data_IF_995423499969
#
_entry.id   IF_995423499969
#
_cell.length_a   1.000
_cell.length_b   1.000
_cell.length_c   1.000
_cell.angle_alpha   90.00
_cell.angle_beta   90.00
_cell.angle_gamma   90.00
#
_symmetry.space_group_name_H-M   'P 1'
#
loop_
_entity.id
_entity.type
_entity.pdbx_description
1 polymer ?
#
# COMPACT_ATOMS: atom_id res chain seq x y z
N UNK A 1 5.31 -29.75 9.75
CA UNK A 1 4.59 -28.05 11.05
C UNK A 1 4.23 -27.08 10.26
N UNK A 2 5.59 -26.54 10.07
CA UNK A 2 5.96 -25.30 9.21
C UNK A 2 4.50 -24.68 8.44
N UNK A 3 4.01 -26.40 7.45
CA UNK A 3 2.65 -25.31 6.60
C UNK A 3 1.84 -24.69 7.54
N UNK A 4 1.25 -25.32 8.59
CA UNK A 4 0.30 -25.70 9.05
C UNK A 4 -0.21 -24.50 10.02
N UNK A 5 1.57 -23.97 10.60
CA UNK A 5 1.57 -23.13 11.46
C UNK A 5 1.22 -21.59 10.17
N UNK A 6 1.93 -22.10 8.95
CA UNK A 6 1.85 -20.51 7.84
C UNK A 6 0.21 -20.95 7.59
N UNK A 7 -0.51 -21.28 7.55
CA UNK A 7 -1.97 -22.26 7.18
C UNK A 7 -2.84 -20.85 8.64
N UNK A 8 -2.40 -21.35 9.44
CA UNK A 8 -2.82 -20.80 10.75
C UNK A 8 -2.79 -19.08 10.77
N UNK A 9 -1.80 -18.93 10.50
CA UNK A 9 -1.14 -17.44 10.39
C UNK A 9 -2.20 -16.54 9.78
N UNK A 10 -2.12 -17.09 8.75
CA UNK A 10 -2.97 -16.92 7.58
C UNK A 10 -4.73 -16.72 7.80
N UNK A 11 -5.01 -17.78 8.30
CA UNK A 11 -6.57 -17.69 8.35
C UNK A 11 -6.99 -16.99 9.66
N UNK A 12 -5.78 -16.88 10.62
CA UNK A 12 -6.24 -15.95 11.58
C UNK A 12 -6.01 -14.46 11.51
N UNK A 13 -4.60 -14.07 10.73
CA UNK A 13 -4.41 -13.14 10.66
C UNK A 13 -4.75 -12.26 9.79
N UNK A 14 -5.12 -12.57 8.95
CA UNK A 14 -6.18 -11.98 7.66
C UNK A 14 -7.63 -11.32 8.14
N UNK A 15 -8.14 -12.32 8.95
CA UNK A 15 -9.39 -11.74 9.16
C UNK A 15 -9.22 -10.70 10.32
N UNK A 16 -8.25 -10.88 11.93
CA UNK A 16 -7.53 -10.17 12.37
C UNK A 16 -7.37 -8.89 11.81
N UNK A 17 -6.68 -8.62 11.06
CA UNK A 17 -6.02 -7.62 9.94
C UNK A 17 -7.38 -6.62 9.67
N UNK A 18 -7.94 -7.17 9.02
CA UNK A 18 -9.36 -6.58 8.32
C UNK A 18 -10.34 -6.06 8.91
N UNK A 19 -10.46 -6.74 10.71
CA UNK A 19 -11.44 -6.53 11.47
C UNK A 19 -10.61 -5.16 12.18
N UNK A 20 -9.45 -5.33 12.14
CA UNK A 20 -8.63 -4.33 13.18
C UNK A 20 -8.58 -2.61 12.33
N UNK A 21 -8.30 -3.15 11.12
CA UNK A 21 -8.61 -2.12 10.01
C UNK A 21 -9.87 -1.41 10.08
N UNK A 22 -11.44 -1.96 9.73
CA UNK A 22 -12.38 -1.57 10.14
C UNK A 22 -12.56 -0.82 11.03
N UNK A 23 -12.00 -1.22 12.39
CA UNK A 23 -12.44 -1.20 13.68
C UNK A 23 -11.59 0.29 13.69
N UNK A 24 -10.66 0.69 13.08
CA UNK A 24 -9.26 1.75 13.14
C UNK A 24 -10.27 3.01 12.27
N UNK A 25 -10.86 2.67 10.94
CA UNK A 25 -11.40 3.27 10.34
C UNK A 25 -12.62 4.16 11.24
N UNK A 26 -13.61 3.04 11.53
CA UNK A 26 -14.98 3.69 11.87
C UNK A 26 -14.41 4.18 13.22
N UNK A 27 -13.72 4.01 14.18
CA UNK A 27 -12.56 4.98 14.95
C UNK A 27 -12.73 6.43 14.45
N UNK A 28 -11.78 6.52 13.38
CA UNK A 28 -11.14 7.32 12.85
C UNK A 28 -12.53 8.78 12.54
N UNK A 29 -13.84 7.98 12.22
CA UNK A 29 -14.95 8.39 11.31
C UNK A 29 -15.70 9.03 12.85
N UNK A 30 -15.89 8.10 13.85
CA UNK A 30 -16.59 9.23 15.22
C UNK A 30 -15.48 10.64 15.18
N UNK A 31 -14.33 10.60 14.76
CA UNK A 31 -14.25 11.84 15.59
C UNK A 31 -14.18 12.80 14.42
N UNK A 32 -14.77 12.98 13.32
CA UNK A 32 -14.47 13.69 12.27
C UNK A 32 -15.95 14.30 11.97
N UNK A 33 -16.67 15.35 11.81
CA UNK A 33 -17.73 16.07 10.79
C UNK A 33 -18.38 14.99 10.16
N UNK A 34 -20.05 14.94 10.44
CA UNK A 34 -20.39 13.60 8.77
C UNK A 34 -19.98 14.31 7.77
N UNK A 35 -20.39 15.41 7.61
CA UNK A 35 -20.09 15.76 6.11
C UNK A 35 -18.54 15.60 5.42
N UNK A 36 -17.57 15.67 6.28
CA UNK A 36 -16.14 14.84 5.90
C UNK A 36 -16.08 13.44 6.08
N UNK A 37 -16.46 13.12 6.46
CA UNK A 37 -16.96 11.57 6.68
C UNK A 37 -17.81 10.84 5.77
N UNK A 38 -19.13 11.58 5.09
CA UNK A 38 -19.29 11.08 3.87
C UNK A 38 -18.27 11.03 2.82
N UNK A 39 -17.71 11.88 2.80
CA UNK A 39 -16.20 12.04 1.85
C UNK A 39 -15.49 11.64 1.48
N UNK A 40 -14.72 11.37 2.54
CA UNK A 40 -13.56 10.64 2.71
C UNK A 40 -13.72 8.66 3.30
N UNK A 41 -14.76 8.61 3.50
CA UNK A 41 -15.41 7.01 4.05
C UNK A 41 -14.62 6.22 2.37
N UNK A 42 -15.35 6.32 0.99
CA UNK A 42 -14.70 5.72 0.09
C UNK A 42 -13.57 5.78 -0.45
N UNK A 43 -11.85 6.86 -0.09
CA UNK A 43 -11.10 7.01 -0.08
C UNK A 43 -10.50 5.90 1.27
N UNK A 44 -10.74 5.85 2.32
CA UNK A 44 -10.38 5.04 3.31
C UNK A 44 -10.55 3.70 3.00
N UNK A 45 -11.29 3.04 2.72
CA UNK A 45 -11.73 1.62 1.75
C UNK A 45 -10.66 1.31 0.71
N UNK A 46 -10.48 2.12 -0.13
CA UNK A 46 -9.71 1.94 -0.87
C UNK A 46 -7.91 2.26 -0.76
N UNK A 47 -7.46 2.34 0.27
CA UNK A 47 -6.49 2.62 1.09
C UNK A 47 -5.38 1.69 1.33
N UNK A 48 -6.02 0.67 1.31
CA UNK A 48 -5.09 -0.72 1.12
C UNK A 48 -4.72 -1.21 0.32
N UNK A 49 -5.19 -0.85 -1.16
CA UNK A 49 -5.28 -1.24 -1.99
C UNK A 49 -4.21 -0.06 -2.58
N UNK A 50 -4.62 1.14 -2.35
CA UNK A 50 -3.89 1.97 -2.94
C UNK A 50 -2.40 1.93 -2.19
N UNK A 51 -2.23 1.62 -0.91
CA UNK A 51 -0.81 1.52 -0.69
C UNK A 51 0.18 0.44 -1.27
N UNK A 52 -0.89 -0.66 -1.73
CA UNK A 52 -0.10 -1.88 -2.04
C UNK A 52 0.08 -1.55 -3.30
N UNK A 53 -0.54 -1.29 -4.15
CA UNK A 53 -0.34 -0.20 -5.52
C UNK A 53 0.62 0.79 -5.58
N UNK A 54 0.74 1.37 -4.12
CA UNK A 54 2.03 2.56 -4.37
C UNK A 54 3.50 1.48 -4.18
N UNK A 55 3.20 0.75 -3.44
CA UNK A 55 4.63 0.01 -2.96
C UNK A 55 5.24 -0.64 -3.79
N UNK A 56 4.43 -1.41 -4.24
CA UNK A 56 4.55 -2.83 -5.34
C UNK A 56 4.40 -2.55 -7.06
N UNK A 57 4.19 -0.84 -7.31
CA UNK A 57 3.61 -0.83 -8.68
C UNK A 57 4.60 1.00 -9.02
N UNK A 58 3.96 1.34 -7.97
CA UNK A 58 4.06 3.20 -8.64
C UNK A 58 5.67 3.05 -7.99
N UNK A 59 6.38 3.02 -6.92
CA UNK A 59 7.46 2.91 -5.96
C UNK A 59 8.19 2.74 -7.13
N UNK A 60 8.11 1.39 -7.89
CA UNK A 60 9.31 0.52 -8.34
C UNK A 60 9.29 1.35 -9.99
N UNK A 61 8.28 1.24 -10.33
CA UNK A 61 8.13 2.13 -11.70
C UNK A 61 8.62 3.15 -11.78
N UNK A 62 8.39 4.22 -10.78
CA UNK A 62 9.58 5.45 -11.00
C UNK A 62 10.42 5.44 -10.58
N UNK A 63 11.12 4.23 -9.83
CA UNK A 63 12.40 3.65 -9.89
C UNK A 63 13.13 3.23 -10.82
N UNK A 64 12.71 2.48 -11.64
CA UNK A 64 13.07 1.96 -12.82
C UNK A 64 13.12 2.97 -14.00
N UNK A 65 11.94 3.93 -14.02
CA UNK A 65 11.99 5.27 -14.88
C UNK A 65 13.25 5.85 -14.77
N UNK A 66 13.88 6.33 -13.74
CA UNK A 66 15.05 6.98 -13.15
C UNK A 66 16.11 6.04 -13.82
N UNK A 67 15.91 4.91 -13.41
CA UNK A 67 17.34 4.14 -13.90
C UNK A 67 17.43 4.39 -15.17
N UNK A 68 16.47 4.21 -16.64
CA UNK A 68 16.55 4.55 -17.64
C UNK A 68 17.16 5.52 -18.16
N UNK A 69 17.42 6.63 -17.25
CA UNK A 69 18.38 7.77 -17.32
C UNK A 69 19.60 7.77 -16.88
N UNK A 70 19.74 6.51 -16.59
CA UNK A 70 21.36 6.54 -15.90
C UNK A 70 21.96 5.88 -16.72
N UNK A 71 23.39 5.62 -16.39
CA UNK A 71 24.80 5.19 -17.41
C UNK A 71 24.32 3.31 -17.05
N UNK A 72 25.05 2.38 -18.00
CA UNK A 72 24.98 1.12 -17.62
C UNK A 72 24.96 0.19 -16.46
N UNK A 73 25.64 0.99 -15.31
CA UNK A 73 26.11 0.79 -13.70
C UNK A 73 25.06 1.46 -13.06
N UNK A 74 23.99 2.32 -13.26
CA UNK A 74 23.56 3.02 -12.85
C UNK A 74 23.82 4.05 -11.41
N UNK A 75 25.20 4.58 -11.98
CA UNK A 75 26.20 5.39 -11.09
C UNK A 75 25.72 6.94 -11.29
N UNK A 76 25.47 7.37 -13.13
CA UNK A 76 26.30 8.48 -13.22
C UNK A 76 24.24 8.77 -14.13
N UNK A 77 24.34 10.20 -14.42
CA UNK A 77 22.67 10.55 -14.97
C UNK A 77 23.26 10.66 -16.57
N UNK A 78 22.79 9.86 -17.49
CA UNK A 78 23.10 10.26 -18.69
C UNK A 78 22.00 10.42 -19.60
N UNK A 79 20.28 10.86 -19.17
CA UNK A 79 19.93 11.22 -20.07
C UNK A 79 19.06 10.00 -20.96
N UNK A 80 19.16 10.49 -22.32
CA UNK A 80 18.48 9.60 -23.42
C UNK A 80 20.10 8.76 -23.57
N UNK A 81 21.55 8.97 -23.44
CA UNK A 81 22.33 7.79 -23.79
C UNK A 81 22.80 6.48 -23.32
N UNK A 82 21.76 6.17 -22.90
CA UNK A 82 21.38 4.83 -21.97
C UNK A 82 21.51 3.62 -22.71
#
# INVERSE_FOLDING_TARGET
MERLLTALVVIVGVPAATVAYVAAVEWLMKRISYGLASKIRPWLWLAPALLLLAFYLIYPSFNTARISFMDADSTEYVGLDN
#
